data_IF_481735684826
#
_entry.id   IF_481735684826
#
_cell.length_a   1.000
_cell.length_b   1.000
_cell.length_c   1.000
_cell.angle_alpha   90.00
_cell.angle_beta   90.00
_cell.angle_gamma   90.00
#
_symmetry.space_group_name_H-M   'P 1'
#
loop_
_entity.id
_entity.type
_entity.pdbx_description
1 polymer ?
#
# COMPACT_ATOMS: atom_id res chain seq x y z
N UNK A 1 6.98 -12.07 -21.56
CA UNK A 1 6.92 -10.37 -21.49
C UNK A 1 5.98 -10.07 -20.49
N UNK A 2 6.57 -9.80 -19.63
CA UNK A 2 5.55 -8.78 -18.03
C UNK A 2 4.43 -10.02 -17.77
N UNK A 3 4.70 -11.03 -16.78
CA UNK A 3 3.76 -10.86 -15.57
C UNK A 3 4.29 -10.64 -14.22
N UNK A 4 3.77 -9.35 -14.35
CA UNK A 4 4.13 -8.97 -12.52
C UNK A 4 2.96 -9.66 -11.64
N UNK A 5 3.59 -9.81 -10.52
CA UNK A 5 3.35 -10.95 -9.88
C UNK A 5 1.32 -9.95 -9.18
N UNK A 6 0.51 -10.47 -9.11
CA UNK A 6 -0.64 -9.76 -7.78
C UNK A 6 0.08 -9.25 -6.38
N UNK A 7 0.10 -8.38 -6.55
CA UNK A 7 1.05 -7.75 -5.16
C UNK A 7 2.06 -6.89 -5.59
N UNK A 8 2.87 -6.59 -6.93
CA UNK A 8 3.55 -5.49 -7.17
C UNK A 8 3.09 -4.07 -7.62
N UNK A 9 2.89 -3.54 -6.55
CA UNK A 9 2.07 -2.15 -6.64
C UNK A 9 3.13 -1.02 -6.72
N UNK A 10 4.28 -0.94 -6.85
CA UNK A 10 4.98 -0.12 -6.74
C UNK A 10 6.24 -0.14 -8.31
N UNK A 11 5.61 -0.17 -9.07
CA UNK A 11 6.66 0.36 -10.49
C UNK A 11 6.65 2.05 -10.05
N UNK A 12 6.65 2.57 -9.27
CA UNK A 12 7.03 3.64 -8.68
C UNK A 12 8.05 4.00 -7.28
N UNK A 13 9.08 2.66 -7.15
CA UNK A 13 10.04 2.85 -6.36
C UNK A 13 11.46 3.45 -7.00
N UNK A 14 11.02 4.69 -7.92
CA UNK A 14 12.55 5.36 -8.16
C UNK A 14 12.28 7.20 -8.43
N UNK A 15 12.80 7.67 -7.64
CA UNK A 15 13.18 9.09 -8.25
C UNK A 15 12.31 10.19 -8.12
N UNK A 16 11.67 10.40 -8.90
CA UNK A 16 10.22 10.72 -9.09
C UNK A 16 8.88 11.21 -8.45
N UNK A 17 8.75 12.39 -7.68
CA UNK A 17 7.24 12.14 -6.96
C UNK A 17 6.00 11.92 -8.02
N UNK A 18 5.36 11.05 -7.88
CA UNK A 18 4.25 11.07 -9.30
C UNK A 18 3.30 12.59 -9.17
N UNK A 19 2.75 12.68 -10.24
CA UNK A 19 2.18 13.82 -10.76
C UNK A 19 1.00 13.74 -9.58
N UNK A 20 1.51 15.46 -9.34
CA UNK A 20 0.04 15.28 -8.41
C UNK A 20 -0.08 15.19 -6.56
N UNK A 21 1.29 14.15 -6.63
CA UNK A 21 1.26 14.09 -5.49
C UNK A 21 0.80 14.64 -3.88
N UNK A 22 -0.22 14.72 -3.47
CA UNK A 22 -0.53 15.53 -2.48
C UNK A 22 0.46 15.39 -1.47
N UNK A 23 0.45 16.67 0.01
CA UNK A 23 1.78 16.68 0.71
C UNK A 23 0.48 16.56 2.16
N UNK A 24 1.04 15.86 2.98
CA UNK A 24 0.07 15.60 4.73
C UNK A 24 1.11 16.31 5.94
N UNK A 25 0.62 16.99 6.54
CA UNK A 25 1.45 17.23 7.95
C UNK A 25 1.22 15.81 8.60
N UNK A 26 1.58 16.20 9.70
CA UNK A 26 1.47 14.94 10.45
C UNK A 26 -0.02 14.90 11.13
N UNK A 27 -0.60 16.15 11.49
CA UNK A 27 -1.98 16.16 12.24
C UNK A 27 -2.92 15.90 10.79
N UNK A 28 -2.88 16.03 9.69
CA UNK A 28 -3.58 15.63 8.65
C UNK A 28 -3.34 14.31 8.38
N UNK A 29 -2.27 13.59 8.92
CA UNK A 29 -2.46 11.97 8.30
C UNK A 29 -2.83 11.69 9.36
N UNK A 30 -2.91 11.70 10.44
CA UNK A 30 -3.69 11.15 11.80
C UNK A 30 -4.93 11.28 11.86
N UNK A 31 -5.49 12.24 11.28
CA UNK A 31 -6.72 12.66 11.15
C UNK A 31 -7.68 11.66 10.27
N UNK A 32 -7.24 11.27 9.10
CA UNK A 32 -7.28 10.41 7.86
C UNK A 32 -7.01 8.74 8.58
N UNK A 33 -6.02 8.78 9.37
CA UNK A 33 -6.09 7.12 9.92
C UNK A 33 -7.11 6.30 10.18
N UNK A 34 -8.05 6.90 10.79
CA UNK A 34 -9.07 5.75 11.08
C UNK A 34 -9.73 5.26 9.89
N UNK A 35 -10.14 5.98 9.03
CA UNK A 35 -10.21 5.44 7.33
C UNK A 35 -9.61 4.51 6.76
N UNK A 36 -8.13 5.19 6.75
CA UNK A 36 -7.13 4.57 5.83
C UNK A 36 -7.28 2.98 6.83
N UNK A 37 -6.67 2.39 8.10
CA UNK A 37 -6.81 1.98 8.96
C UNK A 37 -8.16 0.73 8.33
N UNK A 38 -9.18 1.15 7.92
CA UNK A 38 -9.98 0.35 7.54
C UNK A 38 -10.20 -0.49 6.41
N UNK A 39 -10.37 0.76 5.35
CA UNK A 39 -9.52 0.13 3.69
C UNK A 39 -8.19 -0.75 3.64
N UNK A 40 -7.35 -0.46 5.01
CA UNK A 40 -6.36 -1.75 5.21
C UNK A 40 -6.37 -2.76 5.60
N UNK A 41 -7.57 -3.07 6.54
CA UNK A 41 -7.70 -3.74 7.24
C UNK A 41 -8.74 -5.02 6.44
N UNK A 42 -9.49 -4.36 5.32
CA UNK A 42 -10.21 -5.32 4.38
C UNK A 42 -9.78 -5.51 3.07
N UNK A 43 -8.25 -4.61 2.60
CA UNK A 43 -7.01 -5.15 1.73
C UNK A 43 -6.67 -6.36 2.56
N UNK A 44 -6.66 -6.53 3.65
CA UNK A 44 -5.73 -7.75 4.15
C UNK A 44 -6.38 -8.87 4.18
N UNK A 45 -7.86 -8.60 5.00
CA UNK A 45 -8.85 -9.80 4.89
C UNK A 45 -9.10 -10.20 3.12
N UNK A 46 -9.13 -9.22 2.12
CA UNK A 46 -9.27 -9.85 1.11
C UNK A 46 -7.87 -10.82 0.77
N UNK A 47 -6.60 -9.74 0.99
CA UNK A 47 -5.38 -11.15 0.93
C UNK A 47 -5.60 -11.80 1.43
N UNK A 48 -6.22 -12.69 2.46
CA UNK A 48 -5.44 -13.62 3.72
C UNK A 48 -6.99 -15.01 2.30
N UNK A 49 -8.16 -14.05 2.09
CA UNK A 49 -8.87 -15.36 1.20
C UNK A 49 -8.44 -15.76 -0.19
N UNK A 50 -7.89 -14.51 -1.10
CA UNK A 50 -6.68 -14.75 -2.14
C UNK A 50 -5.59 -15.45 -2.33
N UNK A 51 -4.90 -15.18 -1.69
CA UNK A 51 -3.80 -16.15 -1.48
C UNK A 51 -3.65 -17.55 -1.49
N UNK A 52 -4.57 -18.25 -1.08
CA UNK A 52 -4.79 -19.93 -1.25
C UNK A 52 -4.88 -20.21 -2.93
N UNK A 53 -5.73 -19.55 -3.09
CA UNK A 53 -6.16 -19.52 -4.73
C UNK A 53 -4.96 -19.30 -5.62
N UNK A 54 -4.34 -18.09 -5.54
CA UNK A 54 -3.08 -17.85 -6.22
C UNK A 54 -2.18 -18.73 -5.91
N UNK A 55 -2.05 -19.37 -5.00
CA UNK A 55 -1.05 -20.59 -4.54
C UNK A 55 -1.14 -21.57 -5.44
N UNK A 56 -2.83 -22.20 -5.09
CA UNK A 56 -3.02 -23.31 -6.08
C UNK A 56 -2.91 -23.21 -7.45
N UNK A 57 -3.68 -21.80 -7.77
CA UNK A 57 -3.41 -21.82 -9.27
C UNK A 57 -1.96 -21.81 -10.35
N UNK A 58 -0.92 -21.20 -9.17
CA UNK A 58 0.34 -21.19 -9.75
C UNK A 58 1.19 -22.81 -9.70
N UNK A 59 0.28 -23.60 -9.05
CA UNK A 59 0.97 -25.16 -8.62
C UNK A 59 0.16 -25.94 -9.42
N UNK A 60 -0.84 -25.29 -10.36
CA UNK A 60 -1.90 -26.29 -11.34
C UNK A 60 -0.48 -26.64 -12.36
N UNK A 61 -0.42 -27.95 -13.01
CA UNK A 61 0.10 -27.69 -14.21
C UNK A 61 -0.85 -27.31 -15.09
N UNK A 62 -0.28 -26.67 -16.51
CA UNK A 62 -0.79 -26.21 -18.01
C UNK A 62 -2.26 -26.96 -18.17
N UNK A 63 -2.49 -28.23 -17.82
CA UNK A 63 -3.05 -29.27 -18.70
C UNK A 63 -4.35 -28.95 -17.52
N UNK A 64 -4.21 -28.53 -15.82
CA UNK A 64 -5.03 -28.31 -15.42
C UNK A 64 -5.78 -27.06 -15.64
N UNK A 65 -4.97 -25.69 -15.97
CA UNK A 65 -5.83 -24.72 -16.24
C UNK A 65 -6.63 -24.69 -17.26
N UNK A 66 -6.59 -24.96 -18.20
CA UNK A 66 -6.73 -25.22 -19.40
C UNK A 66 -8.52 -25.94 -19.25
N UNK A 67 -8.84 -26.57 -18.31
CA UNK A 67 -9.81 -27.35 -17.56
C UNK A 67 -11.58 -26.47 -17.37
N UNK A 68 -12.14 -26.72 -17.34
CA UNK A 68 -13.61 -25.87 -16.85
C UNK A 68 -13.06 -25.26 -15.08
N UNK A 69 -12.73 -26.15 -14.16
CA UNK A 69 -12.59 -25.94 -13.24
C UNK A 69 -11.29 -24.78 -12.97
N UNK A 70 -10.02 -25.05 -14.05
CA UNK A 70 -8.97 -24.11 -13.99
C UNK A 70 -9.21 -22.81 -14.08
N UNK A 71 -10.22 -22.82 -15.42
CA UNK A 71 -10.55 -21.87 -15.74
C UNK A 71 -11.57 -20.52 -14.38
N UNK A 72 -12.39 -21.07 -14.31
CA UNK A 72 -12.97 -20.83 -13.39
C UNK A 72 -12.49 -20.24 -12.08
N UNK A 73 -11.26 -21.31 -11.64
CA UNK A 73 -10.47 -20.49 -10.66
C UNK A 73 -9.66 -19.24 -11.37
N UNK A 74 -9.50 -19.29 -11.97
CA UNK A 74 -8.62 -18.04 -13.07
C UNK A 74 -9.50 -16.76 -12.96
N UNK A 75 -10.67 -16.99 -13.66
CA UNK A 75 -11.81 -15.66 -13.33
C UNK A 75 -12.39 -15.73 -11.74
N UNK A 76 -12.43 -16.17 -10.90
CA UNK A 76 -12.81 -15.94 -9.72
C UNK A 76 -11.58 -15.26 -8.98
N UNK A 77 -10.31 -15.42 -9.14
CA UNK A 77 -9.24 -14.55 -8.99
C UNK A 77 -9.17 -13.30 -9.14
N UNK A 78 -9.75 -13.14 -10.79
CA UNK A 78 -9.17 -11.95 -11.56
C UNK A 78 -10.45 -11.22 -11.19
N UNK A 79 -11.66 -11.72 -10.71
CA UNK A 79 -13.15 -10.48 -10.08
C UNK A 79 -12.27 -9.94 -8.49
N UNK A 80 -12.09 -10.82 -7.72
CA UNK A 80 -11.41 -10.88 -6.29
C UNK A 80 -9.98 -9.90 -6.52
N UNK A 81 -9.50 -10.02 -7.59
CA UNK A 81 -7.94 -9.29 -7.43
C UNK A 81 -8.68 -7.89 -7.81
N UNK A 82 -9.54 -7.51 -8.51
CA UNK A 82 -10.09 -6.46 -9.16
C UNK A 82 -11.23 -5.62 -7.43
N UNK A 83 -11.44 -6.19 -6.79
CA UNK A 83 -12.23 -5.75 -6.21
C UNK A 83 -11.04 -5.51 -4.84
N UNK A 84 -9.55 -6.04 -4.75
CA UNK A 84 -8.72 -5.55 -3.86
C UNK A 84 -7.95 -4.25 -4.64
N UNK A 85 -7.44 -4.05 -5.61
CA UNK A 85 -7.70 -2.98 -6.68
C UNK A 85 -8.37 -2.19 -6.38
N UNK A 86 -9.54 -1.48 -6.09
CA UNK A 86 -10.61 -0.50 -5.93
C UNK A 86 -10.09 -0.40 -4.61
N UNK A 87 -9.67 -0.83 -3.49
CA UNK A 87 -9.70 -0.63 -2.42
C UNK A 87 -8.21 -0.03 -2.19
N UNK A 88 -6.98 -0.24 -3.03
CA UNK A 88 -5.86 0.71 -3.33
C UNK A 88 -5.80 1.38 -3.99
N UNK A 89 -6.59 1.55 -5.19
CA UNK A 89 -7.39 2.90 -6.02
C UNK A 89 -8.07 4.37 -4.74
N UNK A 90 -8.84 3.64 -4.02
CA UNK A 90 -9.84 4.47 -2.88
C UNK A 90 -8.68 4.70 -1.71
N UNK A 91 -7.41 4.12 -1.52
CA UNK A 91 -5.99 4.57 -0.80
C UNK A 91 -5.38 5.94 -1.46
N UNK A 92 -4.94 5.67 -2.98
CA UNK A 92 -4.37 6.24 -3.51
C UNK A 92 -4.98 7.84 -3.94
N UNK A 93 -6.64 7.61 -3.71
CA UNK A 93 -7.85 8.98 -4.17
C UNK A 93 -7.60 9.96 -2.95
N UNK A 94 -6.85 9.32 -1.78
CA UNK A 94 -6.70 9.89 -0.41
C UNK A 94 -5.38 10.56 -0.50
N UNK A 95 -4.48 10.24 -1.02
CA UNK A 95 -3.27 10.44 -1.13
C UNK A 95 -2.27 9.74 -0.52
N UNK A 96 -3.11 7.99 0.05
CA UNK A 96 -2.15 7.57 0.62
C UNK A 96 -1.74 6.09 -0.57
N UNK A 97 -0.37 5.78 -0.01
CA UNK A 97 0.36 4.55 -0.91
C UNK A 97 0.51 3.63 -0.21
N UNK A 98 -0.47 2.49 -0.31
CA UNK A 98 -0.10 1.10 -0.30
C UNK A 98 0.96 0.28 -0.50
N UNK A 99 2.10 0.05 0.41
CA UNK A 99 3.26 -0.53 -0.21
C UNK A 99 2.95 -2.14 -0.29
N UNK A 100 2.00 -2.46 0.00
CA UNK A 100 2.01 -3.99 0.03
C UNK A 100 1.11 -4.92 1.15
N UNK A 101 0.70 -5.94 0.69
CA UNK A 101 -0.04 -6.90 1.67
C UNK A 101 0.59 -7.25 3.04
N UNK A 102 2.10 -7.64 2.43
CA UNK A 102 2.60 -8.43 3.08
C UNK A 102 3.06 -7.69 4.70
N UNK A 103 3.71 -6.59 4.69
CA UNK A 103 3.68 -5.68 5.78
C UNK A 103 2.63 -4.95 6.10
N UNK A 104 1.41 -4.66 5.30
CA UNK A 104 0.40 -3.74 5.43
C UNK A 104 0.62 -2.03 5.95
N UNK A 105 1.84 -1.64 4.73
CA UNK A 105 2.69 -0.46 5.06
C UNK A 105 1.84 0.24 4.35
N UNK A 106 1.00 1.78 4.45
CA UNK A 106 0.72 2.67 3.77
C UNK A 106 1.53 3.90 4.09
N UNK A 107 2.10 4.59 3.23
CA UNK A 107 2.64 6.13 3.49
C UNK A 107 2.00 7.30 2.67
N UNK A 108 2.33 8.34 3.39
CA UNK A 108 2.05 9.85 3.05
C UNK A 108 3.15 10.07 2.93
N UNK A 109 2.98 11.01 1.94
CA UNK A 109 4.13 12.12 1.44
C UNK A 109 3.86 13.00 2.15
N UNK A 110 4.87 13.33 2.93
CA UNK A 110 5.31 14.91 3.54
C UNK A 110 6.39 15.82 3.38
N UNK A 111 6.40 16.94 3.99
CA UNK A 111 7.62 17.82 3.78
C UNK A 111 8.02 17.93 4.68
N UNK A 112 9.52 17.61 5.60
CA UNK A 112 10.54 17.57 6.73
C UNK A 112 11.86 18.19 6.37
N UNK A 113 11.54 19.52 6.66
CA UNK A 113 12.70 20.52 6.13
C UNK A 113 12.92 20.82 4.83
N UNK A 114 11.59 20.94 4.12
CA UNK A 114 11.78 21.54 2.50
C UNK A 114 12.20 20.15 1.98
N UNK A 115 12.21 18.42 2.45
CA UNK A 115 12.06 17.67 1.57
C UNK A 115 11.15 16.80 1.65
N UNK A 116 10.85 16.01 0.18
CA UNK A 116 9.94 14.99 0.50
C UNK A 116 10.44 14.19 1.69
N UNK A 117 9.74 13.50 2.24
CA UNK A 117 9.87 12.37 3.07
C UNK A 117 8.36 11.54 2.89
N UNK A 118 8.23 9.84 3.83
CA UNK A 118 6.63 9.62 3.59
C UNK A 118 6.90 9.45 5.58
N UNK A 119 5.56 9.87 5.57
CA UNK A 119 5.06 9.23 6.95
C UNK A 119 4.43 7.82 7.04
N UNK A 120 4.86 6.87 7.50
CA UNK A 120 4.75 5.61 7.34
C UNK A 120 4.30 4.81 8.87
N UNK A 121 2.55 4.14 8.16
CA UNK A 121 1.93 3.40 9.30
C UNK A 121 1.83 1.96 8.60
N UNK A 122 2.42 1.24 9.61
CA UNK A 122 1.89 -0.47 9.40
C UNK A 122 0.58 -0.41 10.03
N UNK A 123 -0.18 -1.22 9.42
CA UNK A 123 -1.43 -2.52 9.82
C UNK A 123 -1.01 -2.63 11.38
N UNK A 124 -1.80 -2.43 12.30
CA UNK A 124 -1.55 -2.93 13.45
C UNK A 124 -0.94 -1.63 14.86
N UNK A 125 -0.61 -0.91 14.16
CA UNK A 125 0.07 -0.15 14.87
C UNK A 125 -0.91 1.14 15.59
N UNK A 126 -1.15 1.97 16.60
CA UNK A 126 -2.20 2.20 16.95
C UNK A 126 -1.65 4.33 16.00
N UNK A 127 -1.34 4.48 15.77
CA UNK A 127 -0.99 6.00 15.35
C UNK A 127 0.26 6.09 14.14
N UNK A 128 0.29 6.88 13.78
CA UNK A 128 1.90 7.80 13.00
C UNK A 128 2.62 7.80 13.53
N UNK A 129 3.63 6.91 13.80
CA UNK A 129 4.96 6.95 14.66
C UNK A 129 6.14 7.43 13.96
N UNK A 130 5.65 6.70 12.47
CA UNK A 130 7.56 6.96 12.16
C UNK A 130 7.51 7.59 10.70
N UNK A 131 8.35 7.98 10.32
CA UNK A 131 8.79 8.47 8.90
C UNK A 131 10.21 8.39 8.32
N UNK A 132 10.25 8.21 7.25
CA UNK A 132 11.22 7.91 6.09
C UNK A 132 11.38 8.78 5.35
N UNK A 133 13.03 8.94 5.04
CA UNK A 133 12.96 9.91 3.39
C UNK A 133 12.58 8.68 2.03
N UNK A 134 12.40 9.15 1.14
CA UNK A 134 11.83 8.46 -0.27
C UNK A 134 12.62 7.48 -0.81
N UNK A 135 14.14 8.01 -0.28
CA UNK A 135 14.99 7.23 -1.24
C UNK A 135 15.49 5.95 -0.12
N UNK A 136 15.38 6.09 1.29
CA UNK A 136 15.56 5.12 2.14
C UNK A 136 15.06 3.85 2.26
N UNK A 137 13.76 3.65 1.91
CA UNK A 137 12.68 2.74 1.96
C UNK A 137 12.43 2.30 3.42
N UNK A 138 11.98 1.27 3.12
CA UNK A 138 11.60 0.59 5.11
C UNK A 138 12.52 0.85 5.92
N UNK A 139 13.53 0.20 5.61
CA UNK A 139 14.77 -0.01 6.71
C UNK A 139 15.09 1.06 7.23
N UNK A 140 14.79 2.43 6.40
CA UNK A 140 15.17 3.99 6.85
C UNK A 140 14.26 4.36 7.94
N UNK A 141 13.29 3.64 8.22
CA UNK A 141 12.32 4.35 9.78
C UNK A 141 12.81 4.78 10.54
N UNK A 142 12.55 5.89 10.49
CA UNK A 142 12.83 6.70 12.11
C UNK A 142 11.73 6.63 12.87
N UNK A 143 12.10 7.16 14.54
CA UNK A 143 10.40 7.78 15.53
C UNK A 143 10.40 8.73 15.12
N UNK A 144 9.29 9.28 15.03
CA UNK A 144 8.87 11.33 14.75
C UNK A 144 9.06 11.18 16.40
N UNK A 145 10.04 12.40 16.91
CA UNK A 145 10.36 12.51 17.81
C UNK A 145 9.27 13.73 18.10
N UNK A 146 9.02 13.91 19.80
CA UNK A 146 8.15 15.37 20.19
C UNK A 146 8.50 16.88 19.13
N UNK A 147 10.28 17.05 19.14
CA UNK A 147 9.89 18.26 18.70
C UNK A 147 10.30 18.29 17.29
N UNK A 148 9.80 16.93 16.18
CA UNK A 148 9.65 16.91 15.33
C UNK A 148 8.26 17.33 14.56
N UNK A 149 7.31 17.03 15.68
CA UNK A 149 5.99 16.70 15.53
C UNK A 149 5.09 17.91 14.25
N UNK A 150 5.64 19.03 14.74
CA UNK A 150 5.03 20.64 14.27
C UNK A 150 6.00 20.47 12.62
N UNK A 151 7.32 20.14 12.46
CA UNK A 151 8.17 20.23 11.37
C UNK A 151 7.58 19.21 9.99
N UNK A 152 6.63 18.61 10.12
CA UNK A 152 5.95 18.17 9.28
C UNK A 152 5.37 19.00 8.40
N UNK A 153 4.86 18.96 7.25
CA UNK A 153 4.05 19.69 6.32
C UNK A 153 3.08 19.34 5.19
N UNK A 154 1.95 19.99 5.05
CA UNK A 154 1.32 19.30 4.20
C UNK A 154 1.23 20.72 2.51
N UNK A 155 0.66 20.36 2.12
CA UNK A 155 0.40 21.39 0.51
C UNK A 155 -0.71 22.81 1.23
N UNK A 156 0.23 23.61 1.64
CA UNK A 156 -0.05 24.95 1.70
C UNK A 156 -1.39 25.35 1.24
#
# INVERSE_FOLDING_TARGET
MYTDAPGCYNSFMGRDLPPGARFFSLEEARRMLPLVRRIAEDIAAHWQELEPHIVRLRSMPPEARRTADGKALEEELEARSAEMDALISELQDLGCYFKGVQEGLVDWYSLYKARPVFLCWRLGEPEIAWWHQVDAGFAGRQRILDSQRSAFRGDE
#
